data_IF_352766457107
#
_entry.id   IF_352766457107
#
_cell.length_a   1.000
_cell.length_b   1.000
_cell.length_c   1.000
_cell.angle_alpha   90.00
_cell.angle_beta   90.00
_cell.angle_gamma   90.00
#
_symmetry.space_group_name_H-M   'P 1'
#
loop_
_entity.id
_entity.type
_entity.pdbx_description
1 polymer ?
#
# COMPACT_ATOMS: atom_id res chain seq x y z
N UNK A 1 18.60 42.12 1.23
CA UNK A 1 19.62 40.79 1.49
C UNK A 1 19.03 39.45 2.45
N UNK A 2 18.99 38.46 1.96
CA UNK A 2 17.97 36.89 2.57
C UNK A 2 16.64 36.99 2.23
N UNK A 3 16.41 37.13 1.02
CA UNK A 3 15.25 36.12 0.32
C UNK A 3 16.34 34.36 0.25
N UNK A 4 16.29 33.91 1.11
CA UNK A 4 16.68 32.49 0.89
C UNK A 4 16.01 31.72 1.98
N UNK A 5 15.55 30.73 1.14
CA UNK A 5 14.90 28.93 1.44
C UNK A 5 13.17 29.59 1.88
N UNK A 6 12.01 29.77 0.88
CA UNK A 6 11.13 29.62 0.58
C UNK A 6 11.05 27.57 0.51
N UNK A 7 11.14 27.01 1.48
CA UNK A 7 10.93 25.65 1.09
C UNK A 7 9.95 25.25 0.23
N UNK A 8 10.22 24.80 -0.94
CA UNK A 8 8.72 25.02 -2.14
C UNK A 8 8.28 23.10 -0.60
N UNK A 9 6.94 23.31 -0.40
CA UNK A 9 6.36 22.55 -0.11
C UNK A 9 5.94 21.39 -0.95
N UNK A 10 6.91 20.44 -1.30
CA UNK A 10 6.80 19.20 -2.55
C UNK A 10 5.67 18.56 -1.88
N UNK A 11 5.05 18.07 -2.38
CA UNK A 11 3.02 17.25 -1.78
C UNK A 11 4.13 15.98 -1.40
N UNK A 12 3.76 15.64 -0.28
CA UNK A 12 4.38 14.66 1.02
C UNK A 12 3.15 13.51 0.22
N UNK A 13 3.87 12.48 0.00
CA UNK A 13 3.56 11.00 -0.24
C UNK A 13 3.63 10.44 1.22
N UNK A 14 2.30 9.04 1.46
CA UNK A 14 2.14 8.45 2.67
C UNK A 14 1.96 7.24 1.91
N UNK A 15 2.81 6.09 2.34
CA UNK A 15 1.77 4.64 1.91
C UNK A 15 1.32 4.13 2.91
N UNK A 16 0.88 3.52 3.21
CA UNK A 16 0.13 2.34 4.69
C UNK A 16 -0.32 1.08 3.20
N UNK A 17 0.73 -0.07 3.83
CA UNK A 17 0.18 -1.57 3.78
C UNK A 17 0.00 -2.23 5.01
N UNK A 18 -1.23 -2.90 4.84
CA UNK A 18 -1.61 -3.82 5.95
C UNK A 18 -1.38 -5.43 5.33
N UNK A 19 -0.74 -6.13 6.46
CA UNK A 19 -0.69 -7.91 6.35
C UNK A 19 -2.02 -7.90 6.10
N UNK A 20 -1.74 -9.45 5.66
CA UNK A 20 -3.05 -9.79 6.00
C UNK A 20 -4.58 -9.43 5.95
N UNK A 21 -4.69 -8.84 4.85
CA UNK A 21 -6.13 -7.85 4.25
C UNK A 21 -6.48 -8.00 3.30
N UNK A 22 -7.79 -9.22 2.89
CA UNK A 22 -8.36 -9.33 1.49
C UNK A 22 -9.30 -8.41 1.44
N UNK A 23 -8.98 -7.88 0.34
CA UNK A 23 -9.90 -7.23 -0.66
C UNK A 23 -11.16 -7.16 -0.34
N UNK A 24 -11.92 -8.55 -0.03
CA UNK A 24 -13.46 -8.48 0.07
C UNK A 24 -13.81 -8.67 1.74
N UNK A 25 -12.92 -8.82 2.55
CA UNK A 25 -12.46 -8.29 4.20
C UNK A 25 -13.25 -6.64 4.21
N UNK A 26 -12.21 -5.94 3.42
CA UNK A 26 -12.29 -4.41 3.54
C UNK A 26 -13.37 -4.18 2.83
N UNK A 27 -14.14 -4.74 1.57
CA UNK A 27 -14.69 -4.47 0.89
C UNK A 27 -16.39 -4.49 1.89
N UNK A 28 -16.75 -6.23 2.35
CA UNK A 28 -17.55 -5.86 3.93
C UNK A 28 -17.91 -5.10 4.77
N UNK A 29 -16.78 -4.51 5.40
CA UNK A 29 -16.87 -3.50 6.36
C UNK A 29 -16.68 -2.04 6.05
N UNK A 30 -16.27 -2.01 4.78
CA UNK A 30 -16.46 -0.44 4.02
C UNK A 30 -18.09 -0.28 4.38
N UNK A 31 -19.13 -1.55 3.61
CA UNK A 31 -20.37 -1.54 3.37
C UNK A 31 -21.18 -1.60 4.66
N UNK A 32 -20.71 -2.54 5.63
CA UNK A 32 -21.34 -2.34 6.87
C UNK A 32 -21.28 -1.24 7.81
N UNK A 33 -20.17 -0.38 7.20
CA UNK A 33 -20.06 0.99 8.52
C UNK A 33 -19.21 0.94 9.09
N UNK A 34 -18.82 -0.31 9.39
CA UNK A 34 -17.37 -0.22 10.25
C UNK A 34 -16.08 0.23 10.01
N UNK A 35 -15.96 0.48 8.85
CA UNK A 35 -14.97 0.78 8.17
C UNK A 35 -15.21 2.50 7.83
N UNK A 36 -15.81 3.69 8.32
CA UNK A 36 -15.92 4.96 7.74
C UNK A 36 -15.07 5.66 7.74
N UNK A 37 -13.50 5.81 7.84
CA UNK A 37 -12.54 6.54 7.37
C UNK A 37 -12.52 5.74 5.90
N UNK A 38 -11.97 4.09 5.77
CA UNK A 38 -11.72 3.80 4.48
C UNK A 38 -12.92 4.10 3.60
N UNK A 39 -14.40 4.03 3.88
CA UNK A 39 -15.48 4.41 3.24
C UNK A 39 -15.32 5.81 2.33
N UNK A 40 -14.98 7.09 3.30
CA UNK A 40 -14.47 8.07 2.45
C UNK A 40 -13.08 8.35 1.92
N UNK A 41 -12.07 7.23 2.19
CA UNK A 41 -10.95 7.26 1.01
C UNK A 41 -11.25 6.50 -0.31
N UNK A 42 -12.26 5.48 0.10
CA UNK A 42 -12.51 5.22 -1.31
C UNK A 42 -13.35 5.94 -2.29
N UNK A 43 -14.63 6.64 -1.14
CA UNK A 43 -15.46 7.60 -2.40
C UNK A 43 -14.39 8.85 -2.78
N UNK A 44 -13.58 9.29 -2.40
CA UNK A 44 -12.86 10.62 -2.51
C UNK A 44 -11.89 9.74 -3.87
N UNK A 45 -11.14 8.79 -4.06
CA UNK A 45 -10.24 7.96 -4.75
C UNK A 45 -10.45 6.99 -5.69
N UNK A 46 -9.58 5.77 -5.55
CA UNK A 46 -10.02 4.42 -5.93
C UNK A 46 -10.26 3.53 -4.53
N UNK A 47 -10.66 2.76 -5.20
CA UNK A 47 -10.35 1.37 -4.33
C UNK A 47 -11.09 0.27 -5.02
N UNK A 48 -9.61 -0.45 -5.60
CA UNK A 48 -9.40 -1.61 -6.44
C UNK A 48 -8.71 -2.94 -6.14
N UNK A 49 -9.57 -4.01 -6.64
CA UNK A 49 -8.35 -5.05 -5.87
C UNK A 49 -7.03 -5.27 -6.75
N UNK A 50 -6.10 -6.01 -5.67
CA UNK A 50 -4.70 -6.20 -6.55
C UNK A 50 -4.40 -7.38 -6.49
N UNK A 51 -3.76 -8.12 -7.67
CA UNK A 51 -2.87 -9.11 -7.28
C UNK A 51 -1.99 -8.88 -6.08
N UNK A 52 -1.52 -10.07 -5.23
CA UNK A 52 -0.39 -10.02 -4.22
C UNK A 52 0.62 -10.80 -5.79
N UNK A 53 1.98 -10.94 -4.96
CA UNK A 53 3.18 -11.25 -5.82
C UNK A 53 3.28 -12.79 -5.49
N UNK A 54 4.02 -13.31 -6.40
CA UNK A 54 3.93 -14.59 -6.05
C UNK A 54 5.77 -15.65 -6.13
N UNK A 55 5.68 -16.54 -4.82
CA UNK A 55 4.49 -16.81 -3.59
C UNK A 55 4.04 -15.76 -3.07
N UNK A 56 3.09 -16.10 -2.62
CA UNK A 56 2.33 -15.18 -1.56
C UNK A 56 2.67 -15.66 -0.08
N UNK A 57 3.68 -14.83 0.20
CA UNK A 57 4.31 -15.13 1.39
C UNK A 57 4.55 -13.41 1.87
N UNK A 58 4.89 -13.55 2.94
CA UNK A 58 4.93 -11.62 3.50
C UNK A 58 6.66 -11.35 3.07
N UNK A 59 7.63 -12.12 2.92
CA UNK A 59 8.77 -11.77 3.12
C UNK A 59 9.06 -11.60 1.49
N UNK A 60 8.07 -11.92 0.96
CA UNK A 60 8.41 -11.95 -0.42
C UNK A 60 7.63 -10.39 -0.80
N UNK A 61 6.36 -10.38 -0.56
CA UNK A 61 5.78 -9.49 -0.85
C UNK A 61 6.08 -7.83 -0.10
N UNK A 62 6.60 -8.01 0.76
CA UNK A 62 7.38 -6.29 1.39
C UNK A 62 8.93 -6.54 0.63
N UNK A 63 9.30 -7.71 0.18
CA UNK A 63 10.52 -7.30 -0.56
C UNK A 63 10.50 -6.69 -1.71
N UNK A 64 9.45 -6.94 -2.28
CA UNK A 64 8.85 -6.45 -3.81
C UNK A 64 8.25 -5.52 -3.89
N UNK A 65 7.26 -5.15 -2.85
CA UNK A 65 6.68 -3.52 -2.27
C UNK A 65 7.64 -2.69 -2.30
N UNK A 66 8.73 -2.95 -1.27
CA UNK A 66 9.92 -1.95 -1.02
C UNK A 66 10.90 -1.70 -2.15
N UNK A 67 11.32 -3.02 -3.16
CA UNK A 67 11.57 -2.46 -4.31
C UNK A 67 11.53 -2.06 -5.53
N UNK A 68 10.07 -2.13 -5.73
CA UNK A 68 9.50 -2.71 -6.98
C UNK A 68 10.15 -3.37 -8.08
N UNK A 69 10.38 -4.88 -7.37
CA UNK A 69 11.14 -5.57 -7.97
C UNK A 69 10.17 -6.78 -8.00
N UNK A 70 10.04 -7.86 -9.04
CA UNK A 70 9.42 -9.09 -8.75
C UNK A 70 10.72 -9.98 -8.29
N UNK A 71 10.07 -11.09 -7.71
CA UNK A 71 10.75 -12.02 -6.98
C UNK A 71 11.78 -12.41 -7.33
N UNK A 72 12.12 -12.79 -8.61
CA UNK A 72 13.21 -13.77 -9.70
C UNK A 72 14.28 -12.40 -9.60
N UNK A 73 14.30 -10.94 -9.37
CA UNK A 73 14.94 -9.93 -9.06
C UNK A 73 15.12 -9.36 -8.27
N UNK A 74 15.14 -9.77 -6.99
CA UNK A 74 15.21 -9.49 -5.76
C UNK A 74 15.85 -10.74 -4.61
N UNK A 75 16.28 -11.96 -5.49
CA UNK A 75 15.81 -13.32 -5.01
C UNK A 75 15.78 -13.64 -3.08
N UNK A 76 14.38 -13.39 -3.09
CA UNK A 76 13.70 -13.48 -1.94
C UNK A 76 12.35 -13.93 -1.89
N UNK A 77 12.55 -15.39 -1.47
CA UNK A 77 11.28 -16.79 -2.12
C UNK A 77 10.56 -16.95 -1.00
N UNK A 78 10.76 -16.54 0.52
CA UNK A 78 10.16 -16.71 1.96
C UNK A 78 11.00 -16.94 2.73
N UNK A 79 11.08 -17.44 4.06
CA UNK A 79 11.84 -17.87 4.91
C UNK A 79 12.41 -19.46 5.07
N UNK A 80 13.85 -19.56 5.37
CA UNK A 80 14.14 -20.90 5.28
C UNK A 80 13.49 -21.75 6.86
#
# INVERSE_FOLDING_TARGET
>A
MFEFLKKDRARRVFVISIDGVPYDFMQKHIRTGDFPNFKKLAEKGAFRRMNSVQPCISSVAWSSYMTGKNPAKHNIFGFV
#
